data_IF_535356320673
#
_entry.id   IF_535356320673
#
_cell.length_a   1.000
_cell.length_b   1.000
_cell.length_c   1.000
_cell.angle_alpha   90.00
_cell.angle_beta   90.00
_cell.angle_gamma   90.00
#
_symmetry.space_group_name_H-M   'P 1'
#
loop_
_entity.id
_entity.type
_entity.pdbx_description
1 polymer ?
#
# COMPACT_ATOMS: atom_id res chain seq x y z
N UNK A 1 20.34 18.54 -3.65
CA UNK A 1 19.37 17.97 -2.87
C UNK A 1 18.57 18.14 -3.83
N UNK A 2 17.30 16.91 -3.01
CA UNK A 2 16.15 16.36 -3.79
C UNK A 2 15.07 16.56 -2.62
N UNK A 3 14.28 17.50 -2.87
CA UNK A 3 12.87 17.93 -1.60
C UNK A 3 11.92 16.99 -2.22
N UNK A 4 11.05 16.73 -1.44
CA UNK A 4 9.64 16.45 -1.77
C UNK A 4 8.73 16.89 -0.71
N UNK A 5 7.86 17.79 -1.06
CA UNK A 5 6.74 18.84 -0.42
C UNK A 5 6.02 18.26 -0.29
N UNK A 6 5.08 17.82 0.62
CA UNK A 6 3.76 17.55 0.86
C UNK A 6 2.65 18.24 1.55
N UNK A 7 1.56 18.61 0.76
CA UNK A 7 0.68 19.83 1.22
C UNK A 7 0.24 19.48 2.33
N UNK A 8 -0.58 17.83 2.54
CA UNK A 8 -0.82 17.22 3.43
C UNK A 8 0.01 15.85 3.42
N UNK A 9 0.04 15.16 4.34
CA UNK A 9 0.53 13.76 4.43
C UNK A 9 -0.71 13.05 5.98
N UNK A 10 -1.27 11.91 5.43
CA UNK A 10 -1.62 11.11 6.90
C UNK A 10 -0.69 10.04 7.08
N UNK A 11 -0.74 9.46 7.73
CA UNK A 11 0.34 8.31 8.53
C UNK A 11 -0.48 6.73 8.51
N UNK A 12 -0.23 6.54 8.09
CA UNK A 12 -1.19 4.81 8.47
C UNK A 12 -0.03 3.74 8.87
N UNK A 13 0.29 2.74 9.68
CA UNK A 13 0.78 1.95 9.60
C UNK A 13 0.11 0.09 9.71
N UNK A 14 0.21 -0.70 8.49
CA UNK A 14 -0.54 -1.90 7.95
C UNK A 14 0.39 -2.94 8.76
N UNK A 15 -0.10 -3.74 9.33
CA UNK A 15 0.43 -5.12 10.21
C UNK A 15 -0.83 -5.71 9.36
N UNK A 16 0.10 -6.64 8.08
CA UNK A 16 -0.72 -7.70 7.32
C UNK A 16 -0.48 -9.07 7.18
N UNK A 17 -1.12 -10.08 7.61
CA UNK A 17 -0.62 -11.57 7.26
C UNK A 17 -1.08 -11.72 6.12
N UNK A 18 -0.15 -12.46 5.24
CA UNK A 18 -0.35 -13.47 4.28
C UNK A 18 -2.12 -14.53 4.23
N UNK A 19 -2.48 -14.52 3.14
CA UNK A 19 -2.52 -13.61 2.36
C UNK A 19 -3.32 -12.22 2.15
N UNK A 20 -3.06 -11.56 1.58
CA UNK A 20 -3.39 -10.26 1.60
C UNK A 20 -3.79 -9.23 0.14
N UNK A 21 -4.40 -8.45 -0.45
CA UNK A 21 -3.99 -7.39 -1.63
C UNK A 21 -5.34 -6.38 -0.82
N UNK A 22 -4.37 -5.47 -1.31
CA UNK A 22 -5.31 -3.98 -1.30
C UNK A 22 -5.05 -3.10 -2.57
N UNK A 23 -6.32 -2.75 -2.76
CA UNK A 23 -6.70 -1.46 -3.78
C UNK A 23 -6.09 0.28 -3.20
N UNK A 24 -5.20 0.38 -4.03
CA UNK A 24 -5.34 2.04 -3.53
C UNK A 24 -6.00 3.16 -5.12
N UNK A 25 -7.13 2.96 -5.29
CA UNK A 25 -7.89 4.07 -6.41
C UNK A 25 -8.63 4.65 -5.79
N UNK A 26 -9.09 4.72 -4.39
CA UNK A 26 -9.29 5.93 -3.58
C UNK A 26 -8.50 7.45 -3.96
N UNK A 27 -9.19 8.44 -4.40
CA UNK A 27 -8.62 10.04 -4.85
C UNK A 27 -7.92 10.08 -2.90
N UNK A 28 -6.94 10.62 -2.79
CA UNK A 28 -6.38 11.35 -1.23
C UNK A 28 -5.74 10.46 -0.08
N UNK A 29 -6.19 8.70 -0.75
CA UNK A 29 -5.48 7.62 -0.03
C UNK A 29 -4.13 6.87 -1.32
N UNK A 30 -4.20 7.30 -2.24
CA UNK A 30 -2.92 7.08 -3.03
C UNK A 30 -1.70 7.50 -2.70
N UNK A 31 -0.47 6.93 -2.14
CA UNK A 31 0.57 7.65 -1.63
C UNK A 31 1.61 7.06 -1.68
N UNK A 32 2.59 7.05 -0.65
CA UNK A 32 3.79 6.63 -0.33
C UNK A 32 3.76 5.47 0.70
N UNK A 33 4.83 4.65 -0.09
CA UNK A 33 4.84 3.22 0.71
C UNK A 33 5.93 2.66 1.02
N UNK A 34 6.24 2.36 2.20
CA UNK A 34 7.36 2.01 2.63
C UNK A 34 7.40 0.73 3.36
N UNK A 35 8.49 -0.06 2.83
CA UNK A 35 7.94 -2.04 3.45
C UNK A 35 9.12 -1.81 4.78
N UNK A 36 8.79 -1.71 5.74
CA UNK A 36 9.35 -0.99 7.31
C UNK A 36 9.77 -3.22 7.33
N UNK A 37 8.91 -4.34 7.19
CA UNK A 37 9.23 -5.48 7.36
C UNK A 37 8.43 -6.05 6.81
N UNK A 38 9.26 -7.43 6.25
CA UNK A 38 8.23 -8.30 5.10
C UNK A 38 8.77 -7.75 4.01
N UNK A 39 8.22 -8.34 2.93
CA UNK A 39 7.91 -8.35 1.89
C UNK A 39 6.58 -8.37 0.83
N UNK A 40 6.83 -7.39 -0.10
CA UNK A 40 5.15 -7.68 -0.60
C UNK A 40 5.47 -6.70 -2.60
N UNK A 41 4.36 -7.25 -3.41
CA UNK A 41 4.36 -7.09 -4.37
C UNK A 41 3.56 -5.72 -5.01
N UNK A 42 4.01 -4.42 -5.67
CA UNK A 42 3.47 -3.61 -5.95
C UNK A 42 3.13 -4.03 -7.36
N UNK A 43 1.71 -3.35 -7.76
CA UNK A 43 1.04 -3.88 -9.48
C UNK A 43 0.56 -2.15 -9.70
N UNK A 44 1.15 -1.75 -10.60
CA UNK A 44 0.93 -0.81 -11.10
C UNK A 44 0.15 -0.96 -12.49
N UNK A 45 -0.84 -1.14 -13.21
CA UNK A 45 -2.10 -1.49 -14.18
C UNK A 45 -2.07 -3.20 -13.82
N UNK A 46 -1.93 -3.94 -14.92
CA UNK A 46 -2.17 -4.82 -14.91
C UNK A 46 -0.87 -5.93 -15.19
N UNK A 47 0.49 -5.63 -15.40
CA UNK A 47 1.28 -6.53 -16.08
C UNK A 47 2.78 -5.83 -15.24
N UNK A 48 2.70 -4.65 -14.29
CA UNK A 48 3.76 -3.89 -13.92
C UNK A 48 3.89 -4.15 -12.50
N UNK A 49 4.15 -5.64 -12.42
CA UNK A 49 4.76 -6.27 -11.13
C UNK A 49 6.39 -6.48 -10.41
N UNK A 50 6.22 -5.16 -9.13
CA UNK A 50 7.90 -4.66 -8.96
C UNK A 50 7.56 -5.64 -7.44
N UNK A 51 8.35 -6.25 -6.94
CA UNK A 51 8.66 -7.10 -5.70
C UNK A 51 9.47 -5.76 -5.35
N UNK A 52 8.75 -6.51 -3.79
CA UNK A 52 9.73 -5.43 -2.44
C UNK A 52 9.75 -5.73 -1.78
N UNK A 53 11.26 -5.54 -1.17
CA UNK A 53 11.79 -5.99 0.14
C UNK A 53 11.82 -5.11 1.54
N UNK A 54 12.06 -5.44 2.66
CA UNK A 54 12.40 -4.34 3.98
C UNK A 54 13.14 -3.08 3.58
N UNK A 55 12.75 -2.02 3.33
CA UNK A 55 13.94 -0.69 3.51
C UNK A 55 13.40 -0.56 2.01
N UNK A 56 12.97 -0.62 1.27
CA UNK A 56 12.13 -0.16 -0.31
C UNK A 56 10.65 0.83 0.19
N UNK A 57 10.65 1.72 -0.71
CA UNK A 57 10.42 2.61 -0.66
C UNK A 57 9.92 2.86 -1.95
N UNK A 58 8.42 2.99 -2.41
CA UNK A 58 7.49 3.15 -3.96
C UNK A 58 7.06 4.71 -3.48
N UNK A 59 7.30 5.53 -4.53
CA UNK A 59 6.16 6.71 -4.79
C UNK A 59 5.66 6.58 -6.28
N UNK A 60 4.12 7.27 -5.69
CA UNK A 60 3.50 7.13 -7.02
C UNK A 60 3.03 8.49 -7.10
N UNK A 61 4.32 9.44 -8.09
CA UNK A 61 4.24 10.58 -7.93
C UNK A 61 2.93 11.66 -8.67
N UNK A 62 1.72 10.68 -9.45
CA UNK A 62 0.91 11.01 -9.80
C UNK A 62 -0.35 10.78 -9.31
N UNK A 63 -0.23 9.84 -8.46
CA UNK A 63 -1.36 9.19 -7.07
C UNK A 63 -1.84 8.32 -8.67
N UNK A 64 -1.19 7.10 -9.08
CA UNK A 64 -1.53 6.37 -10.20
C UNK A 64 -2.03 5.20 -9.25
N UNK A 65 -2.96 4.76 -9.59
CA UNK A 65 -4.36 3.84 -8.79
C UNK A 65 -2.79 2.41 -8.88
N UNK A 66 -2.91 1.55 -7.49
CA UNK A 66 -2.26 0.56 -7.82
C UNK A 66 -2.61 -0.54 -6.39
N UNK A 67 -1.76 -1.79 -6.88
CA UNK A 67 -2.36 -2.76 -5.36
C UNK A 67 -1.04 -3.10 -4.81
N UNK A 68 -1.29 -3.18 -3.61
CA UNK A 68 -0.09 -3.57 -3.32
C UNK A 68 -0.32 -5.35 -2.35
N UNK A 69 0.03 -6.04 -2.21
CA UNK A 69 -0.23 -7.77 -1.95
C UNK A 69 0.93 -8.30 -1.37
N UNK A 70 0.29 -9.30 -0.63
CA UNK A 70 1.58 -10.96 -0.67
C UNK A 70 2.27 -11.20 -1.74
N UNK A 71 3.50 -11.88 -1.89
CA UNK A 71 3.41 -12.62 -2.90
C UNK A 71 2.58 -13.59 -3.26
N UNK A 72 2.19 -14.26 -4.13
CA UNK A 72 1.29 -15.29 -4.95
C UNK A 72 -0.12 -14.88 -4.21
N UNK A 73 -0.53 -13.72 -3.51
CA UNK A 73 -2.13 -13.35 -3.43
C UNK A 73 -2.64 -12.84 -4.93
N UNK A 74 -2.33 -13.41 -5.79
CA UNK A 74 -3.16 -13.14 -6.78
C UNK A 74 -4.75 -13.57 -7.67
N UNK A 75 -5.48 -14.21 -6.24
CA UNK A 75 -6.85 -14.51 -6.44
C UNK A 75 -7.49 -14.07 -5.10
N UNK A 76 -6.80 -13.24 -4.24
CA UNK A 76 -7.13 -12.74 -3.40
C UNK A 76 -7.84 -11.33 -3.44
N UNK A 77 -9.64 -11.37 -3.15
CA UNK A 77 -10.30 -10.26 -3.13
C UNK A 77 -9.18 -8.79 -2.46
N UNK A 78 -9.19 -8.10 -3.91
CA UNK A 78 -8.77 -5.89 -3.34
C UNK A 78 -9.51 -5.80 -2.18
N UNK A 79 -9.16 -5.65 -0.63
CA UNK A 79 -9.71 -4.83 -0.05
C UNK A 79 -9.43 -3.51 -0.49
N UNK A 80 -10.26 -2.50 -0.33
CA UNK A 80 -10.03 -1.30 -0.61
C UNK A 80 -9.39 -0.39 0.62
N UNK A 81 -8.53 0.69 0.20
CA UNK A 81 -7.43 0.91 1.18
C UNK A 81 -8.27 2.35 2.09
N UNK A 82 -9.65 2.36 1.26
CA UNK A 82 -10.44 3.27 1.83
C UNK A 82 -11.20 2.86 3.00
N UNK A 83 -11.85 1.43 2.86
CA UNK A 83 -12.05 0.52 3.92
C UNK A 83 -11.53 0.43 4.58
N UNK A 84 -9.94 -0.19 4.67
CA UNK A 84 -9.07 0.01 6.10
C UNK A 84 -8.73 0.82 6.97
N UNK A 85 -9.00 2.32 6.03
CA UNK A 85 -8.84 3.56 6.74
C UNK A 85 -9.64 4.16 7.58
N UNK A 86 -11.17 3.65 7.22
CA UNK A 86 -11.94 3.39 8.61
C UNK A 86 -11.95 2.66 9.98
N UNK A 87 -10.60 2.18 9.80
CA UNK A 87 -11.00 0.97 11.04
C UNK A 87 -10.16 1.45 12.02
N UNK A 88 -9.76 2.12 12.47
CA UNK A 88 -8.27 3.12 12.95
C UNK A 88 -9.03 3.54 14.36
N UNK A 89 -8.60 2.80 15.08
CA UNK A 89 -8.47 3.89 16.25
C UNK A 89 -6.38 4.62 16.25
N UNK A 90 -6.04 5.19 16.19
CA UNK A 90 -4.74 6.28 16.34
C UNK A 90 -3.70 5.75 15.02
N UNK A 91 -4.35 5.18 13.83
CA UNK A 91 -3.39 5.22 12.66
C UNK A 91 -2.84 3.50 12.32
N UNK A 92 -2.85 2.56 13.20
CA UNK A 92 -2.17 1.43 12.96
C UNK A 92 -3.60 0.36 12.73
N UNK A 93 -3.37 -0.72 11.31
CA UNK A 93 -4.55 -1.50 10.87
C UNK A 93 -3.92 -2.92 11.02
N UNK A 94 -4.09 -3.78 11.25
CA UNK A 94 -4.92 -5.37 11.23
C UNK A 94 -4.89 -6.11 10.24
N UNK A 95 -4.79 -6.41 9.34
CA UNK A 95 -5.62 -7.10 8.68
C UNK A 95 -5.16 -8.04 7.54
N UNK A 96 -5.69 -9.66 6.73
CA UNK A 96 -4.90 -10.52 6.50
C UNK A 96 -5.45 -12.07 7.32
N UNK A 97 -5.53 -13.44 6.91
CA UNK A 97 -4.99 -14.18 7.38
C UNK A 97 -6.99 -14.94 6.60
#
# INVERSE_FOLDING_TARGET
>A
MRELHFAAAGYRRLELAAPWAISFSHAGLRGIHVVIKGRCEAVFGEEDVEPLDAGDLIIAPRADPHVLRSPGALKSANVPAAELATQTAAGRIRSGG
#
